data_IF_921615400939
#
_entry.id   IF_921615400939
#
_cell.length_a   1.000
_cell.length_b   1.000
_cell.length_c   1.000
_cell.angle_alpha   90.00
_cell.angle_beta   90.00
_cell.angle_gamma   90.00
#
_symmetry.space_group_name_H-M   'P 1'
#
loop_
_entity.id
_entity.type
_entity.pdbx_description
1 polymer ?
#
# COMPACT_ATOMS: atom_id res chain seq x y z
N UNK A 1 -31.28 57.66 -25.64
CA UNK A 1 -32.34 57.42 -25.01
C UNK A 1 -31.39 56.74 -23.77
N UNK A 2 -31.61 56.90 -22.85
CA UNK A 2 -31.06 55.98 -21.19
C UNK A 2 -31.49 54.79 -21.63
N UNK A 3 -30.94 53.85 -21.14
CA UNK A 3 -31.00 52.20 -20.94
C UNK A 3 -30.29 52.25 -19.67
N UNK A 4 -31.17 51.65 -18.54
CA UNK A 4 -31.63 51.07 -17.22
C UNK A 4 -30.65 49.94 -17.32
N UNK A 5 -29.62 49.37 -16.87
CA UNK A 5 -30.04 48.49 -15.43
C UNK A 5 -28.33 47.81 -15.16
N UNK A 6 -28.55 48.31 -13.55
CA UNK A 6 -28.56 46.87 -12.46
C UNK A 6 -27.10 46.05 -12.28
N UNK A 7 -26.92 45.85 -11.04
CA UNK A 7 -26.78 44.67 -10.56
C UNK A 7 -25.69 44.60 -9.21
N UNK A 8 -26.50 44.46 -8.56
CA UNK A 8 -25.63 43.94 -7.26
C UNK A 8 -25.25 42.69 -6.95
N UNK A 9 -23.78 42.62 -6.37
CA UNK A 9 -23.23 41.48 -6.49
C UNK A 9 -22.82 40.89 -5.26
N UNK A 10 -23.97 40.56 -4.39
CA UNK A 10 -23.26 39.65 -2.92
C UNK A 10 -22.24 38.33 -3.39
N UNK A 11 -21.38 38.58 -2.81
CA UNK A 11 -20.53 37.51 -2.46
C UNK A 11 -20.82 36.55 -1.63
N UNK A 12 -21.30 35.09 -1.88
CA UNK A 12 -21.93 34.36 -1.15
C UNK A 12 -20.22 33.75 -0.63
N UNK A 13 -20.79 33.06 0.60
CA UNK A 13 -20.27 32.29 1.71
C UNK A 13 -18.95 31.53 1.28
N UNK A 14 -17.87 31.44 2.02
CA UNK A 14 -17.06 30.20 1.59
C UNK A 14 -17.41 28.69 2.58
N UNK A 15 -17.13 28.30 1.85
CA UNK A 15 -17.87 26.42 1.70
C UNK A 15 -17.23 25.57 2.79
N UNK A 16 -17.60 25.11 4.11
CA UNK A 16 -16.48 24.46 4.75
C UNK A 16 -17.81 22.54 4.67
N UNK A 17 -16.50 22.37 3.82
CA UNK A 17 -16.88 20.83 3.85
C UNK A 17 -15.97 19.64 4.44
N UNK A 18 -16.03 19.35 5.23
CA UNK A 18 -15.34 18.17 6.00
C UNK A 18 -15.55 17.26 5.62
N UNK A 19 -14.87 16.79 4.85
CA UNK A 19 -14.90 15.43 4.21
C UNK A 19 -14.54 14.37 5.09
N UNK A 20 -15.34 13.12 5.69
CA UNK A 20 -15.29 12.00 6.79
C UNK A 20 -14.35 11.17 5.46
N UNK A 21 -12.98 10.93 5.43
CA UNK A 21 -12.28 9.96 4.94
C UNK A 21 -12.63 8.68 5.84
N UNK A 22 -13.52 7.93 4.57
CA UNK A 22 -13.57 6.69 5.66
C UNK A 22 -12.52 5.63 4.86
N UNK A 23 -11.92 4.85 6.03
CA UNK A 23 -10.68 3.71 5.86
C UNK A 23 -10.98 2.67 5.09
N UNK A 24 -10.32 2.40 4.06
CA UNK A 24 -10.33 1.32 3.41
C UNK A 24 -9.51 0.11 3.85
N UNK A 25 -9.65 -0.62 5.04
CA UNK A 25 -8.81 -1.92 4.79
C UNK A 25 -8.39 -2.59 3.50
N UNK A 26 -7.40 -2.06 3.24
CA UNK A 26 -7.11 -3.07 2.19
C UNK A 26 -5.97 -4.01 2.83
N UNK A 27 -6.60 -5.22 2.77
CA UNK A 27 -5.33 -6.39 3.15
C UNK A 27 -4.48 -6.26 1.99
N UNK A 28 -3.02 -5.60 2.57
CA UNK A 28 -2.01 -5.24 2.07
C UNK A 28 -1.41 -6.44 2.23
N UNK A 29 -1.23 -7.35 1.08
CA UNK A 29 0.15 -8.07 1.10
C UNK A 29 1.27 -7.50 1.24
N UNK A 30 2.25 -7.95 2.66
CA UNK A 30 3.08 -7.26 2.62
C UNK A 30 4.62 -8.01 2.31
N UNK A 31 4.79 -6.98 1.14
CA UNK A 31 5.80 -7.17 0.59
C UNK A 31 7.47 -7.13 1.36
N UNK A 32 8.12 -8.04 2.11
CA UNK A 32 9.21 -7.24 3.21
C UNK A 32 10.58 -7.68 2.77
N UNK A 33 11.32 -6.77 2.69
CA UNK A 33 13.07 -7.31 2.56
C UNK A 33 13.16 -7.54 3.79
N UNK A 34 14.38 -9.08 4.01
CA UNK A 34 14.96 -9.57 5.24
C UNK A 34 15.89 -10.10 4.72
N UNK A 35 17.19 -9.73 5.61
CA UNK A 35 18.19 -10.38 5.01
C UNK A 35 18.26 -11.66 6.29
N UNK A 36 18.58 -12.96 5.59
CA UNK A 36 18.43 -14.24 5.39
C UNK A 36 19.57 -15.02 5.04
N UNK A 37 20.37 -16.35 5.79
CA UNK A 37 20.70 -16.98 5.25
C UNK A 37 20.30 -17.91 3.75
N UNK A 38 21.40 -17.64 2.87
CA UNK A 38 20.36 -18.93 1.45
C UNK A 38 21.71 -19.81 1.46
N UNK A 39 21.14 -20.93 1.88
CA UNK A 39 21.54 -22.19 1.31
C UNK A 39 22.03 -22.72 -0.01
N UNK A 40 22.00 -22.03 -1.04
CA UNK A 40 22.20 -22.07 -2.41
C UNK A 40 23.56 -20.90 -2.36
N UNK A 41 23.21 -19.65 -2.35
CA UNK A 41 24.35 -18.88 -2.10
C UNK A 41 25.54 -19.13 -0.65
N UNK A 42 25.42 -19.64 -0.05
CA UNK A 42 26.20 -20.00 1.23
C UNK A 42 26.75 -19.16 2.00
N UNK A 43 25.87 -18.07 2.03
CA UNK A 43 25.51 -16.43 2.66
C UNK A 43 24.65 -15.85 3.21
N UNK A 44 24.90 -14.85 3.61
CA UNK A 44 23.83 -13.96 4.14
C UNK A 44 23.48 -12.72 3.21
N UNK A 45 22.00 -13.26 2.35
CA UNK A 45 21.93 -12.59 1.21
C UNK A 45 20.16 -11.72 2.10
N UNK A 46 20.00 -10.83 0.77
CA UNK A 46 18.22 -10.39 0.89
C UNK A 46 17.61 -10.56 0.55
N UNK A 47 15.98 -11.26 1.38
CA UNK A 47 15.03 -12.08 0.74
C UNK A 47 14.45 -11.17 0.70
N UNK A 48 13.60 -11.18 -0.57
CA UNK A 48 11.97 -10.44 -0.51
C UNK A 48 10.86 -11.60 -0.09
N UNK A 49 10.62 -11.18 0.91
CA UNK A 49 9.27 -11.70 2.00
C UNK A 49 8.08 -11.76 1.30
N UNK A 50 7.22 -12.59 0.79
CA UNK A 50 5.55 -12.81 1.19
C UNK A 50 4.96 -13.19 1.89
N UNK A 51 4.52 -12.97 2.24
CA UNK A 51 3.33 -13.13 3.85
C UNK A 51 1.86 -12.93 3.25
N UNK A 52 1.21 -14.44 3.19
CA UNK A 52 -0.56 -14.48 3.29
C UNK A 52 -0.60 -15.06 4.10
N UNK A 53 -2.33 -14.68 4.18
CA UNK A 53 -3.19 -15.86 5.60
C UNK A 53 -2.32 -17.44 5.83
N UNK A 54 -2.12 -17.90 4.78
CA UNK A 54 -1.66 -19.57 4.73
C UNK A 54 -0.29 -19.87 4.76
N UNK A 55 0.36 -18.89 3.88
CA UNK A 55 1.79 -18.76 3.16
C UNK A 55 2.69 -18.62 3.60
N UNK A 56 3.85 -18.23 3.46
CA UNK A 56 4.79 -17.42 3.55
C UNK A 56 6.01 -17.87 2.49
N UNK A 57 6.58 -16.60 1.63
CA UNK A 57 7.41 -17.24 0.42
C UNK A 57 8.58 -16.56 0.77
N UNK A 58 9.57 -16.93 0.47
CA UNK A 58 11.19 -16.43 0.43
C UNK A 58 11.96 -17.09 -0.24
N UNK A 59 12.16 -15.58 -1.26
CA UNK A 59 13.15 -15.26 -2.48
C UNK A 59 14.18 -14.71 -2.12
N UNK A 60 15.28 -15.55 -2.52
CA UNK A 60 17.05 -14.46 -2.76
C UNK A 60 17.17 -14.06 -3.84
N UNK A 61 17.17 -12.21 -3.33
CA UNK A 61 17.42 -11.81 -4.31
C UNK A 61 18.86 -12.02 -4.95
N UNK A 62 19.85 -12.55 -4.52
CA UNK A 62 20.76 -13.31 -5.57
C UNK A 62 20.89 -14.31 -6.57
N UNK A 63 20.36 -15.19 -5.98
CA UNK A 63 20.38 -16.59 -6.37
C UNK A 63 18.65 -16.92 -7.49
N UNK A 64 17.82 -16.06 -6.61
CA UNK A 64 16.12 -16.28 -7.05
C UNK A 64 15.84 -17.84 -6.70
N UNK A 65 16.56 -18.18 -5.83
CA UNK A 65 15.80 -19.26 -5.17
C UNK A 65 15.02 -18.95 -4.65
N UNK A 66 13.61 -19.86 -4.62
CA UNK A 66 12.22 -20.04 -3.31
C UNK A 66 12.49 -20.34 -2.83
N UNK A 67 11.52 -20.11 -1.54
CA UNK A 67 11.01 -21.38 -0.25
C UNK A 67 9.44 -20.90 -0.01
N UNK A 68 8.95 -22.04 -0.28
CA UNK A 68 7.32 -21.60 0.79
C UNK A 68 7.61 -22.19 1.91
N UNK A 69 6.62 -21.85 3.34
CA UNK A 69 6.56 -22.33 4.09
C UNK A 69 5.00 -22.00 4.32
N UNK A 70 4.24 -23.10 4.49
CA UNK A 70 2.61 -23.26 4.81
C UNK A 70 2.64 -23.51 6.44
N UNK A 71 1.67 -22.35 6.82
CA UNK A 71 1.11 -22.24 7.67
C UNK A 71 0.34 -23.09 7.99
N UNK A 72 0.71 -24.60 9.03
CA UNK A 72 -0.04 -25.41 9.62
C UNK A 72 -1.34 -25.11 11.17
N UNK A 73 -2.45 -24.87 10.64
CA UNK A 73 -3.82 -24.19 11.68
C UNK A 73 -3.85 -25.86 12.28
N UNK A 74 -3.70 -26.68 12.38
CA UNK A 74 -4.65 -28.21 12.74
C UNK A 74 -3.34 -28.40 13.94
#
# INVERSE_FOLDING_TARGET
MKATQAMANFHIGALNRKARKTRRVADLMKEIHQTRYCETCEKETEHVVREDATEISYMCNECHHEQEIIKNFF
#
